data_IF_459975421159
#
_entry.id   IF_459975421159
#
_cell.length_a   1.000
_cell.length_b   1.000
_cell.length_c   1.000
_cell.angle_alpha   90.00
_cell.angle_beta   90.00
_cell.angle_gamma   90.00
#
_symmetry.space_group_name_H-M   'P 1'
#
loop_
_entity.id
_entity.type
_entity.pdbx_description
1 polymer ?
#
# COMPACT_ATOMS: atom_id res chain seq x y z
N UNK A 1 3.62 -12.80 19.63
CA UNK A 1 3.06 -11.90 18.45
C UNK A 1 5.07 -11.38 18.09
N UNK A 2 5.24 -10.94 16.75
CA UNK A 2 6.00 -9.83 16.77
C UNK A 2 6.02 -8.82 16.00
N UNK A 3 6.34 -7.40 16.84
CA UNK A 3 6.33 -6.03 16.23
C UNK A 3 6.94 -6.09 15.09
N UNK A 4 6.55 -5.19 14.05
CA UNK A 4 7.26 -4.76 12.98
C UNK A 4 7.39 -3.22 12.46
N UNK A 5 8.22 -3.14 11.61
CA UNK A 5 8.12 -1.36 11.18
C UNK A 5 8.33 -0.69 12.89
N UNK A 6 8.79 -1.28 14.03
CA UNK A 6 8.77 -0.31 15.35
C UNK A 6 9.39 0.94 14.92
N UNK A 7 9.22 1.91 15.83
CA UNK A 7 9.67 3.40 15.34
C UNK A 7 9.34 4.11 14.18
N UNK A 8 8.76 3.48 13.11
CA UNK A 8 8.45 4.40 11.89
C UNK A 8 6.53 5.07 11.86
N UNK A 9 6.98 5.96 11.77
CA UNK A 9 5.46 6.99 11.54
C UNK A 9 4.88 6.10 10.50
N UNK A 10 3.71 5.91 11.53
CA UNK A 10 2.45 5.68 10.47
C UNK A 10 1.55 6.31 10.14
N UNK A 11 0.86 6.23 8.78
CA UNK A 11 0.13 6.86 8.78
C UNK A 11 -0.90 5.95 7.63
N UNK A 12 -2.25 6.30 7.16
CA UNK A 12 -3.30 5.95 6.59
C UNK A 12 -3.67 6.36 5.42
N UNK A 13 -3.53 5.59 4.28
CA UNK A 13 -4.34 6.09 2.62
C UNK A 13 -5.17 5.39 2.63
N UNK A 14 -6.45 5.81 1.89
CA UNK A 14 -6.83 5.33 0.81
C UNK A 14 -6.99 4.81 -0.27
N UNK A 15 -6.78 3.35 -0.87
CA UNK A 15 -6.33 3.06 -1.99
C UNK A 15 -7.67 2.61 -2.92
N UNK A 16 -7.95 2.99 -4.13
CA UNK A 16 -8.92 2.67 -4.74
C UNK A 16 -8.64 2.27 -6.29
N UNK A 17 -8.89 0.31 -6.44
CA UNK A 17 -8.69 -0.13 -8.06
C UNK A 17 -9.46 0.42 -9.00
N UNK A 18 -9.15 1.39 -9.62
CA UNK A 18 -10.07 1.64 -11.04
C UNK A 18 -9.46 0.36 -12.34
N UNK A 19 -8.94 -0.40 -12.06
CA UNK A 19 -8.91 -0.69 -12.83
C UNK A 19 -9.06 -2.33 -13.22
N UNK A 20 -9.77 -2.90 -14.27
CA UNK A 20 -10.72 -4.35 -14.24
C UNK A 20 -9.57 -5.96 -14.12
N UNK A 21 -8.70 -5.59 -13.26
CA UNK A 21 -7.80 -6.71 -13.05
C UNK A 21 -7.24 -6.68 -11.49
N UNK A 22 -7.04 -7.02 -10.71
CA UNK A 22 -6.21 -7.39 -9.51
C UNK A 22 -5.13 -7.04 -9.63
N UNK A 23 -4.47 -6.22 -8.63
CA UNK A 23 -3.23 -6.04 -8.51
C UNK A 23 -2.52 -5.78 -7.17
N UNK A 24 -1.37 -6.59 -7.19
CA UNK A 24 -0.38 -6.99 -6.21
C UNK A 24 0.35 -6.22 -5.62
N UNK A 25 0.72 -5.46 -4.61
CA UNK A 25 1.64 -4.72 -4.11
C UNK A 25 2.63 -5.15 -3.27
N UNK A 26 3.57 -5.58 -3.23
CA UNK A 26 4.56 -5.94 -1.83
C UNK A 26 5.19 -4.97 -0.94
N UNK A 27 5.46 -5.48 0.15
CA UNK A 27 6.00 -4.69 1.39
C UNK A 27 6.73 -3.71 1.34
N UNK A 28 8.03 -4.17 0.29
CA UNK A 28 8.99 -2.95 -0.35
C UNK A 28 8.54 -1.82 -1.50
N UNK A 29 7.43 -2.27 -2.10
CA UNK A 29 7.52 -1.72 -3.54
C UNK A 29 7.18 -0.11 -3.24
N UNK A 30 7.85 1.03 -3.49
CA UNK A 30 7.15 2.07 -3.53
C UNK A 30 5.46 2.35 -4.17
N UNK A 31 4.84 2.90 -3.46
CA UNK A 31 3.86 3.04 -3.25
C UNK A 31 3.29 4.41 -4.23
N UNK A 32 4.63 4.94 -4.78
CA UNK A 32 4.01 6.44 -5.84
C UNK A 32 4.50 5.61 -7.40
N UNK A 33 5.12 4.66 -7.52
CA UNK A 33 5.32 3.71 -8.82
C UNK A 33 4.51 2.59 -9.09
N UNK A 34 3.86 2.21 -8.26
CA UNK A 34 2.69 1.32 -8.39
C UNK A 34 1.57 1.52 -9.39
N UNK A 35 1.15 -0.07 -10.27
CA UNK A 35 0.56 0.51 -11.15
C UNK A 35 -0.82 1.36 -11.04
N UNK A 36 -0.48 2.18 -12.22
CA UNK A 36 -1.30 3.28 -12.21
C UNK A 36 -3.09 3.41 -12.59
N UNK A 37 -3.55 2.41 -12.02
CA UNK A 37 -5.25 1.83 -11.98
C UNK A 37 -5.22 1.85 -10.54
N UNK A 38 -4.28 1.94 -9.44
CA UNK A 38 -4.32 2.17 -8.05
C UNK A 38 -4.05 4.13 -7.78
N UNK A 39 -5.62 3.99 -7.62
CA UNK A 39 -5.50 5.62 -6.92
C UNK A 39 -5.24 5.50 -5.76
N UNK A 40 -4.91 7.06 -5.17
CA UNK A 40 -4.71 7.66 -3.37
C UNK A 40 -5.40 8.26 -3.01
N UNK A 41 -5.88 8.39 -2.13
CA UNK A 41 -6.67 9.53 -1.52
C UNK A 41 -5.25 10.04 -0.73
N UNK A 42 -4.46 10.77 -0.69
CA UNK A 42 -3.34 11.62 -0.37
C UNK A 42 -1.67 11.72 -1.01
N UNK A 43 -1.05 11.91 -0.94
CA UNK A 43 0.29 11.65 -1.32
C UNK A 43 0.86 9.99 -0.44
N UNK A 44 1.50 9.62 -1.78
CA UNK A 44 1.81 8.58 -1.54
C UNK A 44 3.49 8.56 -1.42
N UNK A 45 4.46 9.83 -1.93
CA UNK A 45 5.92 9.53 -2.34
C UNK A 45 6.56 9.28 -0.83
N UNK A 46 7.28 8.46 -1.68
CA UNK A 46 8.30 8.15 -0.25
C UNK A 46 7.53 6.85 0.84
N UNK A 47 6.85 6.44 0.27
CA UNK A 47 5.61 5.37 1.46
C UNK A 47 5.90 4.03 0.70
N UNK A 48 5.89 3.10 1.68
CA UNK A 48 5.59 1.57 1.79
C UNK A 48 4.36 1.39 2.20
N UNK A 49 3.99 0.18 1.81
CA UNK A 49 3.19 -0.80 2.86
C UNK A 49 3.55 -1.57 3.95
N UNK A 50 3.00 -0.60 5.08
CA UNK A 50 3.01 -1.29 6.74
C UNK A 50 2.52 -2.76 6.64
N UNK A 51 3.40 -3.76 5.72
CA UNK A 51 3.04 -5.37 6.23
C UNK A 51 4.21 -6.14 6.49
N UNK A 52 4.26 -7.06 6.89
CA UNK A 52 5.29 -8.37 6.64
C UNK A 52 6.01 -8.40 5.75
N UNK A 53 7.49 -8.49 5.74
CA UNK A 53 8.28 -8.43 4.84
C UNK A 53 8.05 -9.93 4.49
N UNK A 54 8.00 -9.42 2.45
CA UNK A 54 8.24 -10.72 1.94
C UNK A 54 6.52 -10.67 1.73
N UNK A 55 5.73 -10.29 2.13
CA UNK A 55 4.83 -10.23 1.79
C UNK A 55 3.66 -9.37 0.65
N UNK A 56 2.43 -9.41 0.38
CA UNK A 56 1.97 -8.21 -0.65
C UNK A 56 0.25 -8.25 -0.10
N UNK A 57 -0.12 -7.32 -0.46
CA UNK A 57 -1.64 -7.04 -0.62
C UNK A 57 -2.03 -6.62 -1.75
N UNK A 58 -3.43 -7.64 -2.10
CA UNK A 58 -4.22 -7.74 -2.90
C UNK A 58 -5.18 -6.69 -3.01
N UNK A 59 -5.50 -6.05 -3.77
CA UNK A 59 -6.37 -4.84 -4.41
C UNK A 59 -7.59 -5.56 -5.51
N UNK A 60 -8.24 -5.72 -4.69
CA UNK A 60 -9.64 -6.56 -6.52
C UNK A 60 -10.24 -5.22 -7.18
N UNK A 61 -10.49 -5.44 -8.38
CA UNK A 61 -11.21 -4.80 -9.19
C UNK A 61 -12.25 -4.28 -8.63
N UNK A 62 -12.24 -2.43 -7.85
CA UNK A 62 -13.12 -1.57 -8.04
C UNK A 62 -13.34 -2.09 -6.28
N UNK A 63 -12.30 -2.49 -5.61
CA UNK A 63 -12.34 -1.91 -4.08
C UNK A 63 -11.18 -1.01 -3.54
N UNK A 64 -11.69 -0.59 -2.69
CA UNK A 64 -11.56 0.67 -2.11
C UNK A 64 -11.48 -0.11 -0.57
N UNK A 65 -9.95 0.34 -0.14
CA UNK A 65 -9.44 0.30 1.21
C UNK A 65 -8.81 1.20 1.70
N UNK A 66 -8.43 0.85 2.85
CA UNK A 66 -7.85 1.62 4.07
C UNK A 66 -6.49 0.87 4.22
N UNK A 67 -5.28 1.29 3.86
CA UNK A 67 -4.01 0.63 4.48
C UNK A 67 -3.29 1.36 5.22
N UNK A 68 -2.34 1.17 6.00
CA UNK A 68 -1.41 1.38 6.70
C UNK A 68 -0.06 1.37 5.99
N UNK A 69 0.21 2.63 5.81
CA UNK A 69 2.07 3.32 5.26
C UNK A 69 3.24 3.22 6.01
N UNK A 70 4.04 3.59 6.22
CA UNK A 70 5.09 3.69 6.64
C UNK A 70 6.52 4.61 5.07
N UNK A 71 7.56 5.43 5.54
CA UNK A 71 8.46 5.92 4.95
C UNK A 71 9.42 4.51 4.46
N UNK A 72 9.25 4.69 3.17
CA UNK A 72 9.95 3.86 2.57
C UNK A 72 11.38 3.51 3.06
#
# INVERSE_FOLDING_TARGET
>A
EVAINEGRRRSRVRVTNRGERTVFVSSHFPLAEVNAALEFDGDVTGRRLDIPAGTATAFRPGESVEVEVIPS
#
